data_IF_503818197744
#
_entry.id   IF_503818197744
#
_cell.length_a   1.000
_cell.length_b   1.000
_cell.length_c   1.000
_cell.angle_alpha   90.00
_cell.angle_beta   90.00
_cell.angle_gamma   90.00
#
_symmetry.space_group_name_H-M   'P 1'
#
loop_
_entity.id
_entity.type
_entity.pdbx_description
1 polymer ?
#
# COMPACT_ATOMS: atom_id res chain seq x y z
N UNK A 1 -50.71 6.40 -25.98
CA UNK A 1 -51.29 7.18 -24.80
C UNK A 1 -50.32 7.83 -23.69
N UNK A 2 -50.30 8.54 -22.83
CA UNK A 2 -49.78 9.07 -21.58
C UNK A 2 -49.93 8.42 -20.51
N UNK A 3 -49.23 8.73 -19.54
CA UNK A 3 -49.50 8.52 -17.96
C UNK A 3 -48.96 6.62 -17.56
N UNK A 4 -47.89 6.88 -16.78
CA UNK A 4 -47.51 7.63 -15.88
C UNK A 4 -45.69 6.49 -15.47
N UNK A 5 -44.74 7.64 -14.75
CA UNK A 5 -43.79 7.46 -14.14
C UNK A 5 -44.62 7.11 -12.51
N UNK A 6 -43.57 6.78 -11.39
CA UNK A 6 -44.03 6.46 -10.03
C UNK A 6 -42.23 6.66 -9.61
N UNK A 7 -41.83 7.81 -9.25
CA UNK A 7 -40.92 8.05 -8.09
C UNK A 7 -41.29 8.81 -7.19
N UNK A 8 -41.06 7.86 -5.76
CA UNK A 8 -41.50 8.45 -4.31
C UNK A 8 -39.77 8.81 -3.67
N UNK A 9 -39.97 9.99 -3.55
CA UNK A 9 -39.00 10.70 -2.82
C UNK A 9 -39.45 10.66 -1.31
N UNK A 10 -38.61 11.33 -0.09
CA UNK A 10 -39.39 10.62 1.12
C UNK A 10 -38.51 12.11 2.23
N UNK A 11 -38.85 13.30 1.53
CA UNK A 11 -38.04 14.42 2.42
C UNK A 11 -39.10 14.97 3.23
N UNK A 12 -38.84 14.87 4.94
CA UNK A 12 -39.48 15.46 5.60
C UNK A 12 -38.79 16.57 6.21
N UNK A 13 -39.54 17.98 6.68
CA UNK A 13 -39.37 19.24 6.75
C UNK A 13 -38.48 19.54 8.51
N UNK A 14 -37.92 20.77 8.25
CA UNK A 14 -37.56 21.30 9.56
C UNK A 14 -38.04 22.89 9.44
N UNK A 15 -38.62 23.47 10.07
CA UNK A 15 -39.25 24.53 10.60
C UNK A 15 -38.93 24.81 12.13
N UNK A 16 -39.07 25.87 12.60
CA UNK A 16 -38.47 26.20 14.09
C UNK A 16 -39.11 27.31 14.65
N UNK A 17 -39.15 27.20 16.22
CA UNK A 17 -39.55 28.69 16.77
C UNK A 17 -38.83 28.38 17.93
N UNK A 18 -38.48 29.75 18.75
CA UNK A 18 -37.95 30.31 19.99
C UNK A 18 -38.19 30.32 21.12
N UNK A 19 -37.12 29.82 22.20
CA UNK A 19 -36.80 30.92 23.40
C UNK A 19 -37.65 31.16 24.17
N UNK A 20 -37.18 31.47 25.63
CA UNK A 20 -36.93 31.15 26.45
C UNK A 20 -37.51 31.65 27.92
N UNK A 21 -37.32 30.88 29.07
CA UNK A 21 -38.16 31.04 30.56
C UNK A 21 -37.04 30.15 31.54
N UNK A 22 -36.70 30.78 32.96
CA UNK A 22 -36.09 29.98 33.97
C UNK A 22 -36.97 29.70 34.96
N UNK A 23 -36.87 28.65 35.94
CA UNK A 23 -36.36 28.78 37.31
C UNK A 23 -36.66 27.12 37.62
N UNK A 24 -35.43 27.33 38.74
CA UNK A 24 -35.30 26.48 39.82
C UNK A 24 -35.19 25.36 40.29
N UNK A 25 -34.12 24.60 40.60
CA UNK A 25 -33.65 23.84 41.66
C UNK A 25 -34.54 22.89 42.54
N UNK A 26 -34.18 21.42 42.40
CA UNK A 26 -34.65 20.86 43.76
C UNK A 26 -33.38 20.13 44.05
N UNK A 27 -32.49 19.48 44.84
CA UNK A 27 -31.48 19.26 45.54
C UNK A 27 -31.79 17.57 45.75
N UNK A 28 -30.38 16.77 45.51
CA UNK A 28 -30.09 15.67 46.54
C UNK A 28 -28.63 15.52 46.28
N UNK A 29 -27.50 15.65 47.40
CA UNK A 29 -26.49 15.33 47.99
C UNK A 29 -26.84 14.46 49.08
N UNK A 30 -25.67 13.58 49.39
CA UNK A 30 -24.04 13.73 49.14
C UNK A 30 -23.86 11.85 48.98
N UNK A 31 -22.29 12.29 49.06
CA UNK A 31 -21.39 12.06 49.86
C UNK A 31 -19.78 12.10 48.89
N UNK A 32 -18.92 12.62 49.20
CA UNK A 32 -17.52 12.04 48.96
C UNK A 32 -16.55 12.01 50.32
N UNK A 33 -15.61 11.39 50.49
CA UNK A 33 -14.53 10.74 51.32
C UNK A 33 -13.26 10.81 51.11
N UNK A 34 -11.88 11.94 51.25
CA UNK A 34 -10.91 11.90 51.14
C UNK A 34 -10.36 10.83 52.07
N UNK A 35 -8.61 10.73 52.24
CA UNK A 35 -8.10 11.21 51.72
C UNK A 35 -6.34 9.90 51.82
N UNK A 36 -5.53 10.00 51.38
CA UNK A 36 -4.30 9.93 51.38
C UNK A 36 -3.87 8.26 51.75
N UNK A 37 -2.70 7.33 51.98
CA UNK A 37 -1.30 7.90 51.15
C UNK A 37 -0.85 6.26 50.98
N UNK A 38 0.51 6.46 50.91
CA UNK A 38 1.95 6.26 50.29
C UNK A 38 2.85 5.80 49.73
N UNK A 39 4.73 6.48 49.53
CA UNK A 39 5.10 5.95 48.98
C UNK A 39 5.97 4.93 49.31
N UNK A 40 6.04 3.59 48.19
CA UNK A 40 7.55 2.51 48.42
C UNK A 40 8.16 2.65 47.28
N UNK A 41 9.39 2.23 46.98
CA UNK A 41 10.29 2.08 46.44
C UNK A 41 10.65 0.47 46.50
N UNK A 42 11.50 -0.47 45.26
CA UNK A 42 12.10 -1.27 45.31
C UNK A 42 12.41 -1.37 44.39
N UNK A 43 13.82 -2.43 43.77
CA UNK A 43 14.54 -2.78 42.55
C UNK A 43 13.98 -4.20 42.28
N UNK A 44 14.71 -4.91 41.50
CA UNK A 44 14.95 -6.36 41.16
C UNK A 44 15.30 -6.69 39.86
N UNK A 45 17.03 -6.76 39.32
CA UNK A 45 17.62 -7.29 38.55
C UNK A 45 17.31 -8.69 38.74
N UNK A 46 18.11 -9.80 38.02
CA UNK A 46 18.74 -10.67 37.67
C UNK A 46 18.76 -12.00 36.10
N UNK A 47 19.63 -12.45 35.99
CA UNK A 47 19.21 -13.05 35.03
C UNK A 47 19.37 -14.55 35.38
N UNK A 48 18.95 -15.54 34.49
CA UNK A 48 19.73 -16.54 34.84
C UNK A 48 19.50 -17.90 33.65
N UNK A 49 21.06 -17.91 33.04
CA UNK A 49 21.33 -18.97 31.84
C UNK A 49 21.85 -20.08 32.54
N UNK A 50 21.16 -20.90 31.55
CA UNK A 50 21.30 -22.92 32.13
C UNK A 50 20.71 -23.72 31.59
N UNK A 51 21.36 -24.84 30.35
CA UNK A 51 21.95 -24.84 29.88
C UNK A 51 21.85 -26.33 29.34
N UNK A 52 23.15 -26.85 27.91
CA UNK A 52 23.28 -27.55 27.73
C UNK A 52 23.40 -28.99 28.13
N UNK A 53 22.57 -30.50 27.45
CA UNK A 53 23.31 -31.52 27.70
C UNK A 53 23.16 -32.05 26.47
N UNK A 54 24.52 -32.66 26.10
CA UNK A 54 24.94 -33.97 25.09
C UNK A 54 25.35 -35.39 26.29
N UNK A 55 25.24 -36.46 25.53
CA UNK A 55 25.53 -37.71 26.19
C UNK A 55 25.34 -38.61 25.32
N UNK A 56 27.06 -39.47 24.83
CA UNK A 56 26.69 -40.35 23.64
C UNK A 56 26.84 -41.98 24.61
N UNK A 57 26.34 -42.53 23.34
CA UNK A 57 26.83 -43.77 23.15
C UNK A 57 26.56 -44.75 21.93
N UNK A 58 27.23 -45.69 21.48
CA UNK A 58 27.00 -46.33 20.35
C UNK A 58 27.32 -47.98 20.87
N UNK A 59 27.50 -49.15 20.40
CA UNK A 59 27.31 -49.19 18.61
C UNK A 59 26.67 -50.64 18.24
N UNK A 60 25.97 -50.61 17.41
CA UNK A 60 25.85 -52.50 16.36
C UNK A 60 25.55 -51.97 15.33
N UNK A 61 26.42 -52.77 15.20
CA UNK A 61 27.18 -53.40 13.21
C UNK A 61 26.51 -54.01 12.50
N UNK A 62 26.07 -54.22 11.07
CA UNK A 62 26.53 -54.91 10.06
C UNK A 62 26.64 -54.27 9.16
N UNK A 63 27.58 -55.02 8.04
CA UNK A 63 27.93 -54.69 6.93
C UNK A 63 26.35 -54.60 5.83
N UNK A 64 26.41 -53.60 4.54
CA UNK A 64 27.28 -53.54 3.60
C UNK A 64 27.01 -54.57 2.42
N UNK A 65 26.29 -53.85 1.47
CA UNK A 65 27.05 -54.48 0.39
C UNK A 65 26.86 -53.12 -1.33
N UNK A 66 28.21 -52.93 -2.02
CA UNK A 66 27.92 -51.96 -2.76
C UNK A 66 28.01 -52.86 -4.44
N UNK A 67 27.25 -52.58 -5.38
CA UNK A 67 27.65 -52.56 -6.51
C UNK A 67 27.37 -51.53 -7.30
N UNK A 68 28.87 -51.17 -8.13
CA UNK A 68 29.00 -50.32 -9.02
C UNK A 68 29.08 -50.92 -10.57
N UNK A 69 28.64 -50.59 -12.10
CA UNK A 69 28.68 -51.30 -12.84
C UNK A 69 28.82 -50.03 -14.00
N UNK A 70 30.02 -50.07 -14.61
CA UNK A 70 30.55 -49.07 -15.41
C UNK A 70 29.95 -50.01 -16.29
N UNK A 71 29.56 -49.72 -17.84
CA UNK A 71 29.39 -50.38 -18.90
C UNK A 71 29.83 -49.10 -19.86
N UNK A 72 30.53 -49.40 -20.85
CA UNK A 72 31.03 -48.09 -21.71
C UNK A 72 31.10 -48.80 -23.40
N UNK A 73 30.03 -48.27 -24.15
CA UNK A 73 30.24 -48.36 -25.74
C UNK A 73 30.15 -47.26 -26.37
N UNK A 74 31.06 -46.96 -27.35
CA UNK A 74 31.67 -45.93 -28.04
C UNK A 74 30.95 -46.99 -29.36
N UNK A 75 30.20 -45.79 -30.69
CA UNK A 75 30.47 -45.00 -31.17
C UNK A 75 29.56 -45.15 -32.53
N UNK A 76 29.09 -44.13 -32.65
CA UNK A 76 28.52 -43.17 -34.36
C UNK A 76 27.75 -42.49 -34.27
N UNK A 77 28.06 -41.23 -34.84
CA UNK A 77 27.06 -40.32 -35.49
C UNK A 77 26.96 -40.17 -36.76
N UNK A 78 26.03 -39.11 -37.17
CA UNK A 78 25.46 -38.24 -38.26
C UNK A 78 24.93 -37.23 -38.30
N UNK A 79 25.54 -36.07 -38.32
CA UNK A 79 24.80 -34.66 -38.61
C UNK A 79 23.39 -34.95 -39.14
N UNK A 80 22.64 -33.76 -39.56
CA UNK A 80 21.87 -33.09 -40.67
C UNK A 80 20.37 -32.69 -40.08
N UNK A 81 19.81 -31.56 -40.59
CA UNK A 81 18.43 -30.42 -40.49
C UNK A 81 18.09 -29.89 -39.72
N UNK A 82 17.83 -28.67 -40.08
CA UNK A 82 17.69 -27.62 -39.44
C UNK A 82 16.20 -27.08 -39.87
N UNK A 83 15.33 -26.38 -38.63
CA UNK A 83 14.08 -25.35 -39.23
C UNK A 83 12.96 -26.40 -39.15
N UNK A 84 11.63 -25.81 -39.36
CA UNK A 84 11.28 -24.53 -39.44
C UNK A 84 10.37 -23.53 -37.64
N UNK A 85 11.00 -22.17 -37.67
CA UNK A 85 9.98 -22.01 -37.22
C UNK A 85 8.23 -21.85 -37.93
N UNK A 86 7.62 -21.90 -36.56
CA UNK A 86 5.83 -21.53 -37.10
C UNK A 86 5.31 -20.38 -36.70
N UNK A 87 5.19 -19.03 -37.10
CA UNK A 87 4.53 -18.24 -36.76
C UNK A 87 3.25 -18.29 -36.38
N UNK A 88 3.00 -18.61 -35.46
CA UNK A 88 1.59 -18.70 -35.12
C UNK A 88 0.89 -17.57 -34.97
N UNK A 89 0.86 -16.66 -35.32
CA UNK A 89 -0.45 -15.36 -35.47
C UNK A 89 -1.76 -15.37 -35.23
N UNK A 90 -1.59 -14.83 -33.67
CA UNK A 90 -3.26 -14.79 -33.03
C UNK A 90 -3.27 -13.42 -32.47
N UNK A 91 -3.94 -12.77 -33.71
CA UNK A 91 -4.82 -11.21 -33.21
C UNK A 91 -5.75 -11.31 -32.60
N UNK A 92 -6.02 -10.68 -30.98
CA UNK A 92 -6.91 -11.10 -30.43
C UNK A 92 -7.01 -9.59 -29.65
N UNK A 93 -7.91 -8.88 -30.34
CA UNK A 93 -9.05 -8.26 -29.81
C UNK A 93 -7.79 -6.62 -29.38
N UNK A 94 -7.12 -6.04 -29.88
CA UNK A 94 -6.94 -4.67 -29.25
C UNK A 94 -8.37 -3.77 -29.51
N UNK A 95 -9.42 -4.30 -29.28
CA UNK A 95 -10.35 -3.19 -29.17
C UNK A 95 -10.00 -1.42 -28.83
N UNK A 96 -10.46 -0.81 -29.61
CA UNK A 96 -10.17 0.82 -29.54
C UNK A 96 -11.07 1.69 -29.13
N UNK A 97 -11.24 0.97 -27.67
CA UNK A 97 -11.78 2.15 -26.48
C UNK A 97 -10.93 3.08 -26.31
N UNK A 98 -10.80 3.95 -27.15
CA UNK A 98 -10.12 5.33 -26.70
C UNK A 98 -10.84 6.16 -25.92
N UNK A 99 -10.74 5.92 -24.63
CA UNK A 99 -11.90 6.39 -23.59
C UNK A 99 -10.97 8.00 -23.95
N UNK A 100 -12.00 8.82 -24.21
CA UNK A 100 -11.36 10.53 -24.43
C UNK A 100 -11.04 10.57 -23.24
N UNK A 101 -9.74 11.61 -23.35
CA UNK A 101 -8.91 11.95 -22.62
C UNK A 101 -10.06 13.21 -21.71
N UNK A 102 -10.77 13.40 -20.15
CA UNK A 102 -11.32 14.59 -20.27
C UNK A 102 -10.43 15.76 -20.06
N UNK A 103 -10.81 17.01 -20.13
CA UNK A 103 -10.77 17.87 -20.09
C UNK A 103 -9.52 18.70 -18.89
N UNK A 104 -8.60 18.55 -18.08
CA UNK A 104 -8.33 19.18 -16.76
C UNK A 104 -9.14 20.02 -16.26
N UNK A 105 -9.46 19.76 -14.99
CA UNK A 105 -9.53 21.15 -14.16
C UNK A 105 -8.67 22.59 -14.31
N UNK A 106 -8.99 23.81 -14.23
CA UNK A 106 -8.52 24.61 -13.80
C UNK A 106 -8.05 24.84 -12.36
N UNK A 107 -9.33 24.16 -11.37
CA UNK A 107 -8.80 24.47 -10.40
C UNK A 107 -7.55 22.80 -9.80
N UNK A 108 -6.52 23.09 -9.59
CA UNK A 108 -5.20 21.96 -9.48
C UNK A 108 -5.37 21.01 -8.08
N UNK A 109 -6.62 20.99 -7.28
CA UNK A 109 -7.02 20.05 -6.45
C UNK A 109 -7.95 19.29 -7.49
N UNK A 110 -9.07 19.86 -7.72
CA UNK A 110 -9.74 18.81 -9.11
C UNK A 110 -8.97 18.28 -10.22
N UNK A 111 -8.19 18.97 -10.20
CA UNK A 111 -7.34 18.53 -11.97
C UNK A 111 -6.26 17.41 -11.16
N UNK A 112 -5.98 17.58 -9.36
CA UNK A 112 -5.35 16.10 -8.71
C UNK A 112 -5.94 15.14 -8.46
N UNK A 113 -7.61 15.57 -8.37
CA UNK A 113 -8.62 14.37 -7.91
C UNK A 113 -9.01 14.05 -9.12
N UNK A 114 -9.11 14.16 -10.44
CA UNK A 114 -9.64 13.78 -11.73
C UNK A 114 -8.53 12.48 -12.09
N UNK A 115 -7.18 13.45 -11.97
CA UNK A 115 -5.95 12.42 -12.32
C UNK A 115 -5.86 11.15 -11.37
N UNK A 116 -5.63 11.07 -9.93
CA UNK A 116 -5.96 10.24 -8.96
C UNK A 116 -6.86 9.47 -8.41
N UNK A 117 -8.09 10.40 -8.59
CA UNK A 117 -9.17 9.53 -8.00
C UNK A 117 -9.42 9.51 -6.44
N UNK A 118 -8.69 11.08 -6.10
CA UNK A 118 -8.58 10.91 -4.39
C UNK A 118 -8.04 12.04 -4.22
N UNK A 119 -8.73 12.90 -3.41
CA UNK A 119 -8.04 13.69 -2.41
C UNK A 119 -6.77 14.17 -1.88
N UNK A 120 -5.95 15.60 -2.11
CA UNK A 120 -4.54 15.66 -1.24
C UNK A 120 -4.76 16.42 -0.16
N UNK A 121 -4.58 16.03 0.88
CA UNK A 121 -4.77 16.71 2.20
C UNK A 121 -3.80 18.30 2.17
N UNK A 122 -4.49 18.83 3.59
CA UNK A 122 -4.27 20.31 3.17
C UNK A 122 -2.57 19.91 3.37
N UNK A 123 -1.65 19.01 4.17
CA UNK A 123 -0.19 19.28 4.21
C UNK A 123 0.28 18.97 3.02
N UNK A 124 0.19 17.93 2.07
CA UNK A 124 0.50 18.25 0.70
C UNK A 124 0.79 19.53 -0.05
N UNK A 125 -0.04 20.00 -0.02
CA UNK A 125 0.07 21.69 -0.54
C UNK A 125 0.59 22.58 0.24
N UNK A 126 0.57 22.69 1.41
CA UNK A 126 1.93 23.44 2.57
C UNK A 126 3.00 22.79 2.04
N UNK A 127 3.28 21.48 2.25
CA UNK A 127 4.59 21.00 1.65
C UNK A 127 5.31 21.41 0.62
N UNK A 128 4.46 21.43 -0.74
CA UNK A 128 4.92 22.16 -1.91
C UNK A 128 5.50 23.87 -1.81
N UNK A 129 4.35 24.27 -0.96
CA UNK A 129 5.17 25.75 -0.68
C UNK A 129 6.14 26.03 0.00
N UNK A 130 6.44 25.24 1.13
CA UNK A 130 7.71 24.45 2.05
C UNK A 130 8.69 24.62 0.69
N UNK A 131 8.66 23.53 -0.05
CA UNK A 131 9.61 23.25 -1.29
C UNK A 131 9.92 24.24 -1.69
N UNK A 132 9.11 24.75 -2.27
CA UNK A 132 9.53 26.14 -2.96
C UNK A 132 10.00 27.51 -2.49
N UNK A 133 9.50 27.46 -0.97
CA UNK A 133 10.72 28.48 -0.16
C UNK A 133 12.19 28.36 -0.02
N UNK A 134 12.97 26.91 -0.44
CA UNK A 134 13.94 26.09 -0.10
C UNK A 134 14.43 26.07 -1.75
N UNK A 135 13.61 25.57 -2.78
CA UNK A 135 14.58 26.24 -4.33
C UNK A 135 13.08 26.50 -4.79
N UNK A 136 13.18 27.81 -5.40
CA UNK A 136 12.00 28.31 -5.91
C UNK A 136 11.90 27.82 -7.37
N UNK A 137 13.03 27.52 -8.22
CA UNK A 137 13.30 27.08 -9.60
C UNK A 137 12.76 25.92 -9.67
N UNK A 138 13.09 24.72 -8.78
CA UNK A 138 12.81 23.18 -8.99
C UNK A 138 12.58 22.43 -7.51
N UNK A 139 11.24 23.11 -7.50
CA UNK A 139 10.71 22.30 -5.79
C UNK A 139 10.66 21.50 -5.69
N UNK A 140 10.77 20.41 -6.80
CA UNK A 140 10.65 18.87 -6.78
C UNK A 140 12.01 18.68 -6.15
N UNK A 141 12.93 18.92 -6.50
CA UNK A 141 14.31 18.75 -5.88
C UNK A 141 15.07 19.53 -5.09
N UNK A 142 14.32 20.16 -4.30
CA UNK A 142 14.12 21.07 -2.85
C UNK A 142 15.00 20.25 -1.62
N UNK A 143 14.86 18.98 -1.72
CA UNK A 143 15.36 17.63 -0.69
C UNK A 143 16.72 17.15 -1.26
N UNK A 144 16.63 16.96 -2.43
CA UNK A 144 17.29 16.05 -3.32
C UNK A 144 19.19 16.10 -2.80
N UNK A 145 19.63 17.29 -2.68
CA UNK A 145 21.05 17.54 -2.14
C UNK A 145 21.58 17.60 -1.01
N UNK A 146 20.64 16.94 -0.09
CA UNK A 146 20.52 17.01 0.84
C UNK A 146 20.08 15.22 1.63
N UNK A 147 19.28 14.93 1.04
CA UNK A 147 18.69 13.61 2.06
C UNK A 147 18.39 12.50 0.60
N UNK A 148 18.93 12.80 -0.84
CA UNK A 148 18.59 11.94 -2.07
C UNK A 148 17.26 12.27 -2.33
N UNK A 149 15.99 12.66 -1.50
CA UNK A 149 14.43 12.52 -1.65
C UNK A 149 14.19 13.60 -2.73
N UNK A 150 13.05 13.12 -3.38
CA UNK A 150 12.62 13.91 -4.86
C UNK A 150 10.81 13.90 -4.31
N UNK A 151 10.56 15.15 -4.68
CA UNK A 151 8.74 15.32 -4.84
C UNK A 151 7.92 14.57 -5.86
N UNK A 152 7.00 13.66 -5.81
CA UNK A 152 6.96 13.12 -7.65
C UNK A 152 4.97 12.87 -7.54
N UNK A 153 4.65 12.08 -8.89
CA UNK A 153 3.36 11.71 -8.61
C UNK A 153 2.23 13.08 -8.82
N UNK A 154 1.58 13.13 -7.90
CA UNK A 154 0.92 13.98 -7.87
C UNK A 154 1.48 15.39 -7.60
N UNK A 155 2.70 15.86 -7.27
CA UNK A 155 3.72 16.79 -7.16
C UNK A 155 4.23 17.12 -8.42
N UNK A 156 4.01 15.95 -9.30
CA UNK A 156 4.46 16.28 -10.89
C UNK A 156 3.27 17.02 -11.80
N UNK A 157 2.03 17.00 -11.25
CA UNK A 157 1.22 18.39 -11.30
C UNK A 157 1.21 19.55 -10.83
N UNK A 158 1.27 20.12 -10.01
CA UNK A 158 2.03 21.43 -9.19
C UNK A 158 3.06 22.04 -10.07
N UNK A 159 3.99 21.24 -10.45
CA UNK A 159 5.24 21.09 -11.13
C UNK A 159 4.97 21.34 -12.43
N UNK A 160 3.68 20.87 -13.21
CA UNK A 160 3.12 21.11 -14.48
C UNK A 160 3.57 20.01 -15.31
N UNK A 161 4.42 19.23 -15.09
CA UNK A 161 4.65 18.06 -16.02
C UNK A 161 4.00 16.97 -16.21
N UNK A 162 3.00 16.96 -15.43
CA UNK A 162 1.88 15.68 -15.86
C UNK A 162 0.40 16.46 -16.16
N UNK A 163 0.44 16.47 -17.67
CA UNK A 163 -0.67 16.90 -17.84
C UNK A 163 -1.22 15.46 -18.82
N UNK A 164 -2.55 15.90 -19.26
CA UNK A 164 -3.65 14.94 -20.57
C UNK A 164 -2.66 14.57 -21.38
N UNK A 165 -1.55 15.31 -22.20
CA UNK A 165 -0.62 14.88 -22.83
C UNK A 165 0.68 14.27 -22.63
N UNK A 166 0.65 13.91 -21.33
CA UNK A 166 1.76 13.27 -20.41
C UNK A 166 1.22 11.42 -20.67
N UNK A 167 -0.16 11.29 -21.00
CA UNK A 167 -0.46 9.79 -21.16
C UNK A 167 -1.11 10.07 -21.97
N UNK A 168 -1.94 8.45 -22.30
CA UNK A 168 -2.16 7.47 -23.49
C UNK A 168 -4.02 7.26 -23.42
N UNK A 169 -3.73 6.71 -21.77
CA UNK A 169 -5.44 6.72 -21.46
C UNK A 169 -5.44 7.18 -19.96
N UNK A 170 -6.94 7.63 -19.49
CA UNK A 170 -6.85 8.06 -17.57
C UNK A 170 -6.45 7.22 -16.66
N UNK A 171 -6.36 5.63 -17.03
CA UNK A 171 -5.98 4.75 -15.95
C UNK A 171 -4.29 5.13 -15.94
N UNK A 172 -3.34 5.74 -17.34
CA UNK A 172 -2.21 5.82 -17.06
C UNK A 172 -2.07 6.74 -15.75
N UNK A 173 -2.52 7.70 -15.33
CA UNK A 173 -2.00 8.89 -14.08
C UNK A 173 -1.65 7.37 -13.21
N UNK A 174 -2.60 6.89 -13.02
CA UNK A 174 -2.88 5.78 -11.70
C UNK A 174 -1.66 4.71 -11.71
N UNK A 175 -1.16 4.69 -12.59
CA UNK A 175 0.02 3.90 -12.12
C UNK A 175 1.90 5.10 -11.98
N UNK A 176 1.03 6.12 -12.27
CA UNK A 176 2.35 6.96 -12.27
C UNK A 176 3.13 6.95 -10.84
N UNK A 177 4.65 6.54 -10.57
CA UNK A 177 5.33 6.13 -9.38
C UNK A 177 4.56 5.57 -8.38
N UNK A 178 3.95 4.60 -8.99
CA UNK A 178 3.24 3.37 -8.29
C UNK A 178 4.30 2.17 -8.49
N UNK A 179 4.98 2.03 -7.28
CA UNK A 179 6.00 0.75 -7.01
C UNK A 179 5.37 -0.48 -6.97
N UNK A 180 6.16 -1.31 -7.04
CA UNK A 180 5.78 -2.88 -7.15
C UNK A 180 4.63 -2.95 -6.05
N UNK A 181 4.95 -2.92 -5.29
CA UNK A 181 4.48 -3.40 -4.13
C UNK A 181 3.32 -2.57 -3.25
N UNK A 182 3.02 -1.33 -4.14
CA UNK A 182 2.03 -0.09 -3.37
C UNK A 182 0.17 -1.05 -3.81
N UNK A 183 -0.17 -1.15 -2.88
CA UNK A 183 -1.70 -1.27 -2.88
C UNK A 183 -2.69 -0.15 -2.78
N UNK A 184 -3.67 -0.08 -3.65
CA UNK A 184 -4.77 0.84 -4.48
C UNK A 184 -4.75 1.94 -2.80
N UNK A 185 -4.59 1.79 -1.43
CA UNK A 185 -4.37 2.46 -0.41
C UNK A 185 -3.28 3.35 -0.51
N UNK A 186 -1.79 3.07 -1.12
CA UNK A 186 -0.86 3.51 -0.90
C UNK A 186 -1.09 4.43 -2.02
N UNK A 187 -0.41 5.70 -1.76
CA UNK A 187 0.07 6.79 -3.08
C UNK A 187 1.54 7.55 -2.65
N UNK A 188 2.43 6.93 -3.23
CA UNK A 188 4.15 7.28 -3.75
C UNK A 188 3.70 9.14 -3.92
N UNK A 189 4.21 9.92 -3.55
CA UNK A 189 4.39 11.23 -3.72
C UNK A 189 5.69 12.08 -2.76
N UNK A 190 6.96 11.03 -2.76
CA UNK A 190 8.11 11.52 -2.06
C UNK A 190 8.97 9.80 -3.11
N UNK A 191 9.99 9.93 -3.87
CA UNK A 191 10.87 8.94 -4.06
C UNK A 191 12.40 9.27 -3.53
N UNK A 192 13.44 8.12 -3.16
CA UNK A 192 14.63 8.37 -2.46
C UNK A 192 14.89 7.60 -3.80
N UNK A 193 16.37 6.91 -3.85
CA UNK A 193 17.35 5.91 -4.79
C UNK A 193 16.58 5.20 -5.49
N UNK A 194 17.15 4.72 -6.48
CA UNK A 194 16.71 3.48 -7.50
C UNK A 194 17.06 2.52 -7.09
N UNK A 195 18.09 1.93 -6.27
CA UNK A 195 18.40 0.90 -6.00
C UNK A 195 17.86 -0.11 -4.71
N UNK A 196 17.46 0.24 -3.75
CA UNK A 196 16.40 0.08 -2.74
C UNK A 196 15.14 0.64 -3.50
N UNK A 197 14.96 0.98 -4.32
CA UNK A 197 13.28 1.72 -4.75
C UNK A 197 12.64 2.27 -3.52
N UNK A 198 13.12 2.99 -2.41
CA UNK A 198 12.87 3.44 -0.80
C UNK A 198 11.64 5.02 -1.64
N UNK A 199 10.62 4.74 -1.46
CA UNK A 199 9.70 5.89 -1.34
C UNK A 199 8.76 6.15 -0.20
N UNK A 200 8.44 7.27 -0.37
CA UNK A 200 7.28 7.91 1.00
C UNK A 200 5.95 7.86 0.07
N UNK A 201 4.83 7.16 0.71
CA UNK A 201 3.31 7.76 -0.07
C UNK A 201 2.47 7.49 1.48
N UNK A 202 1.55 8.53 0.95
CA UNK A 202 0.35 8.80 1.65
C UNK A 202 -0.61 7.07 1.91
N UNK A 203 -0.61 6.87 3.13
CA UNK A 203 -1.88 5.56 3.30
C UNK A 203 -3.34 6.11 3.44
N UNK A 204 -4.45 5.71 2.50
CA UNK A 204 -5.75 5.81 3.13
C UNK A 204 -6.11 4.45 3.16
N UNK A 205 -7.01 4.03 4.01
CA UNK A 205 -8.50 3.03 4.33
C UNK A 205 -9.47 3.29 3.42
N UNK A 206 -9.85 4.34 2.87
CA UNK A 206 -10.89 4.74 1.90
C UNK A 206 -10.54 5.72 0.96
N UNK A 207 -11.09 5.72 -0.07
CA UNK A 207 -10.26 6.38 -1.33
C UNK A 207 -10.98 8.19 -0.73
N UNK A 208 -12.63 7.91 -0.32
CA UNK A 208 -13.26 9.21 -0.24
C UNK A 208 -12.55 9.77 1.30
N UNK A 209 -11.70 9.19 1.85
CA UNK A 209 -11.45 9.80 3.33
C UNK A 209 -9.58 10.50 3.24
N UNK A 210 -9.36 11.32 3.93
CA UNK A 210 -8.05 11.79 3.98
C UNK A 210 -6.82 10.87 4.35
N UNK A 211 -5.70 10.98 3.89
CA UNK A 211 -4.98 10.03 3.96
C UNK A 211 -4.77 9.89 5.76
N UNK A 212 -4.85 8.74 6.54
CA UNK A 212 -4.38 8.30 8.04
C UNK A 212 -3.28 8.84 8.22
N UNK A 213 -2.17 7.93 7.62
CA UNK A 213 -0.57 8.22 7.76
C UNK A 213 0.16 8.83 6.37
N UNK A 214 1.22 8.85 6.48
CA UNK A 214 2.33 8.67 5.46
C UNK A 214 3.12 7.42 5.83
N UNK A 215 3.18 7.12 4.88
CA UNK A 215 3.88 5.33 5.34
C UNK A 215 5.54 5.10 4.46
N UNK A 216 6.20 4.31 4.24
CA UNK A 216 7.60 4.20 3.29
C UNK A 216 7.59 2.68 3.07
N UNK A 217 8.15 2.24 1.70
CA UNK A 217 8.56 1.11 1.45
C UNK A 217 9.23 1.39 1.07
N UNK A 218 10.44 -0.02 0.92
CA UNK A 218 11.74 0.08 0.10
C UNK A 218 11.44 -1.51 -0.92
N UNK A 219 11.17 -1.22 -2.08
CA UNK A 219 10.97 -2.25 -2.88
C UNK A 219 11.94 -3.74 -2.89
N UNK A 220 13.23 -3.42 -2.49
CA UNK A 220 14.24 -4.55 -1.92
C UNK A 220 13.49 -5.47 -0.84
N UNK A 221 13.24 -4.52 0.23
CA UNK A 221 12.96 -4.89 1.31
C UNK A 221 11.38 -5.81 1.44
N UNK A 222 10.80 -6.38 -0.27
CA UNK A 222 9.61 -6.71 -0.41
C UNK A 222 8.50 -5.86 0.23
N UNK A 223 7.49 -6.48 0.15
CA UNK A 223 6.08 -5.94 0.33
C UNK A 223 5.70 -4.90 1.35
N UNK A 224 7.12 -5.07 2.71
CA UNK A 224 6.73 -4.02 3.66
C UNK A 224 6.22 -2.19 4.13
N UNK A 225 5.06 -2.08 4.56
CA UNK A 225 4.55 -1.09 4.39
C UNK A 225 5.13 -0.56 5.82
N UNK A 226 5.96 0.36 6.48
CA UNK A 226 6.01 0.87 7.71
C UNK A 226 5.53 2.50 8.00
N UNK A 227 4.17 2.43 8.96
CA UNK A 227 4.02 4.00 9.22
C UNK A 227 4.78 4.65 9.62
N UNK A 228 5.07 5.78 8.80
CA UNK A 228 6.33 6.90 9.21
C UNK A 228 5.87 7.97 10.43
N UNK A 229 4.71 9.17 9.65
CA UNK A 229 4.37 10.20 10.49
C UNK A 229 2.55 10.24 10.19
N UNK A 230 1.68 11.42 10.39
CA UNK A 230 0.76 12.02 10.46
C UNK A 230 0.03 13.06 9.43
N UNK A 231 1.41 12.86 8.75
CA UNK A 231 2.08 14.81 7.52
C UNK A 231 3.20 14.02 7.31
N UNK A 232 2.65 14.98 6.13
CA UNK A 232 4.29 14.93 5.16
C UNK A 232 5.23 15.98 5.79
N UNK A 233 5.44 16.54 7.04
CA UNK A 233 6.27 17.59 7.76
C UNK A 233 6.97 16.55 8.75
N UNK A 234 6.10 15.50 9.92
CA UNK A 234 6.33 14.84 10.72
C UNK A 234 7.32 13.76 10.12
N UNK A 235 6.65 13.43 8.85
CA UNK A 235 7.54 11.93 7.78
C UNK A 235 9.17 12.57 7.65
N UNK A 236 9.34 14.64 6.97
CA UNK A 236 10.58 14.37 6.59
C UNK A 236 11.29 14.89 7.79
N UNK A 237 10.68 15.58 8.89
CA UNK A 237 11.65 15.13 9.93
C UNK A 237 12.20 13.91 10.54
N UNK A 238 11.37 12.76 10.45
CA UNK A 238 11.69 11.67 10.69
C UNK A 238 13.36 10.66 9.57
N UNK A 239 12.72 11.25 8.21
CA UNK A 239 14.24 11.37 7.56
C UNK A 239 15.39 11.71 7.59
N UNK A 240 14.89 13.42 8.08
CA UNK A 240 16.47 14.11 8.69
C UNK A 240 16.83 13.60 10.01
N UNK A 241 15.96 12.85 10.88
CA UNK A 241 16.72 12.71 12.19
C UNK A 241 17.27 11.02 11.97
N UNK A 242 17.30 10.27 10.92
CA UNK A 242 17.60 9.45 10.66
C UNK A 242 19.13 9.85 9.61
N UNK A 243 18.99 10.51 9.16
CA UNK A 243 20.22 10.91 8.21
C UNK A 243 21.02 11.78 9.31
N UNK A 244 20.99 13.20 10.16
CA UNK A 244 21.75 12.82 11.40
C UNK A 244 22.56 12.33 11.94
N UNK A 245 22.03 10.97 12.05
CA UNK A 245 22.68 10.03 13.08
C UNK A 245 23.81 9.17 12.17
N UNK A 246 23.27 8.95 10.89
CA UNK A 246 24.14 8.02 10.06
C UNK A 246 24.76 8.80 9.14
N UNK A 247 25.35 10.26 9.04
CA UNK A 247 25.71 10.85 8.18
C UNK A 247 27.33 10.87 9.34
N UNK A 248 28.04 11.39 8.34
CA UNK A 248 29.84 11.61 9.45
C UNK A 248 30.24 12.71 8.89
N UNK A 249 30.01 13.24 7.90
CA UNK A 249 30.35 15.00 7.24
C UNK A 249 29.90 15.74 8.14
N UNK A 250 30.58 17.01 8.77
CA UNK A 250 30.12 17.72 9.06
C UNK A 250 29.53 19.45 8.49
N UNK A 251 29.76 19.37 7.37
CA UNK A 251 28.48 20.12 6.12
C UNK A 251 27.27 19.73 6.25
N UNK A 252 27.16 18.14 5.96
CA UNK A 252 26.22 17.65 4.85
C UNK A 252 25.26 17.78 7.03
N UNK A 253 25.64 17.42 8.03
CA UNK A 253 25.43 17.64 9.66
C UNK A 253 25.09 18.95 9.42
N UNK A 254 25.56 20.00 9.05
CA UNK A 254 24.76 21.28 9.13
C UNK A 254 23.90 21.82 8.55
N UNK A 255 23.59 21.00 6.88
CA UNK A 255 22.61 21.69 5.98
C UNK A 255 21.26 20.74 6.66
N UNK A 256 21.75 19.26 7.02
CA UNK A 256 20.24 18.64 7.51
C UNK A 256 20.22 19.27 8.90
N UNK A 257 20.77 19.98 9.67
CA UNK A 257 20.25 20.91 10.41
C UNK A 257 19.77 22.33 10.39
N UNK A 258 20.17 22.63 9.42
CA UNK A 258 19.47 24.10 9.34
C UNK A 258 18.22 23.66 8.10
N UNK A 259 18.13 22.27 7.34
CA UNK A 259 16.66 22.08 6.86
C UNK A 259 15.66 21.46 8.33
N UNK A 260 16.03 20.88 8.96
CA UNK A 260 14.95 20.86 10.19
C UNK A 260 14.44 21.80 10.88
N UNK A 261 15.56 22.86 11.11
CA UNK A 261 15.46 24.30 11.47
C UNK A 261 13.61 24.83 10.71
N UNK A 262 14.12 24.89 9.45
CA UNK A 262 12.95 25.50 8.62
C UNK A 262 12.08 24.69 8.30
N UNK A 263 12.18 23.40 8.56
CA UNK A 263 11.23 22.48 8.35
C UNK A 263 10.19 22.65 9.55
N UNK A 264 10.63 22.50 11.35
CA UNK A 264 9.93 22.90 11.97
C UNK A 264 9.31 24.68 12.05
N UNK A 265 9.75 25.18 12.00
CA UNK A 265 9.64 27.00 11.79
C UNK A 265 8.43 26.92 10.57
N UNK A 266 8.31 26.35 9.98
CA UNK A 266 7.25 26.39 8.34
C UNK A 266 6.34 25.32 8.89
N UNK A 267 6.50 24.14 9.71
CA UNK A 267 5.36 23.44 10.44
C UNK A 267 4.46 23.85 11.90
N UNK A 268 4.99 24.96 11.93
CA UNK A 268 4.71 25.68 13.50
C UNK A 268 3.54 27.15 12.61
N UNK A 269 4.13 27.47 11.84
CA UNK A 269 3.32 29.12 10.79
C UNK A 269 2.22 28.14 10.47
N UNK A 270 2.10 27.02 9.63
CA UNK A 270 1.43 26.44 9.32
C UNK A 270 0.27 25.52 10.18
N UNK A 271 0.41 25.20 11.44
CA UNK A 271 0.08 24.66 12.46
C UNK A 271 -0.14 22.77 12.05
N UNK A 272 1.05 22.65 11.34
CA UNK A 272 1.04 21.58 11.24
C UNK A 272 1.76 20.46 12.56
N UNK A 273 1.34 19.04 12.95
CA UNK A 273 1.70 18.29 13.92
C UNK A 273 3.51 17.50 13.50
N UNK A 274 4.58 17.97 14.05
CA UNK A 274 5.44 17.21 13.58
C UNK A 274 5.89 16.16 14.51
N UNK A 275 5.23 15.57 15.28
CA UNK A 275 5.22 14.40 16.25
C UNK A 275 3.89 13.38 16.17
N UNK A 276 2.86 13.79 15.54
CA UNK A 276 1.52 13.01 14.98
C UNK A 276 2.57 11.64 14.44
N UNK A 277 1.88 10.34 14.96
CA UNK A 277 2.20 9.42 14.09
C UNK A 277 1.21 8.96 13.17
N UNK A 278 -0.12 9.47 13.47
CA UNK A 278 -1.11 9.05 12.22
C UNK A 278 -1.92 9.43 12.90
N UNK A 279 -2.76 10.35 12.26
CA UNK A 279 -4.45 10.62 12.66
C UNK A 279 -5.22 9.55 13.45
N UNK A 280 -6.09 9.86 13.77
CA UNK A 280 -7.33 8.96 14.29
C UNK A 280 -7.46 7.66 13.15
N UNK A 281 -7.11 6.60 13.59
CA UNK A 281 -7.78 5.31 12.36
C UNK A 281 -8.13 4.52 13.45
N UNK A 282 -9.68 3.94 13.17
CA UNK A 282 -10.00 2.53 13.70
C UNK A 282 -8.51 1.28 13.81
N UNK A 283 -9.25 0.52 14.78
CA UNK A 283 -8.03 -1.08 15.08
C UNK A 283 -7.50 -1.75 13.78
N UNK A 284 -7.19 -1.98 12.90
CA UNK A 284 -7.21 -3.07 11.83
C UNK A 284 -7.59 -4.22 12.23
N UNK A 285 -8.51 -4.88 11.05
CA UNK A 285 -8.84 -5.97 11.42
C UNK A 285 -7.79 -7.19 11.32
N UNK A 286 -6.70 -7.12 10.19
CA UNK A 286 -5.78 -7.87 10.03
C UNK A 286 -4.59 -6.71 9.70
N UNK A 287 -3.44 -7.11 10.00
CA UNK A 287 -2.48 -7.19 9.40
C UNK A 287 -1.87 -6.95 7.86
N UNK A 288 -2.19 -7.93 7.26
CA UNK A 288 -1.82 -8.65 6.25
C UNK A 288 -0.49 -8.45 5.67
N UNK A 289 0.09 -9.16 5.05
CA UNK A 289 1.24 -9.18 4.76
C UNK A 289 2.14 -7.88 4.35
N UNK A 290 1.51 -7.00 4.00
CA UNK A 290 2.37 -5.41 3.97
C UNK A 290 2.39 -5.12 5.13
N UNK A 291 1.71 -5.16 6.60
CA UNK A 291 1.98 -4.98 8.15
C UNK A 291 1.16 -3.22 8.23
N UNK A 292 1.17 -2.51 7.18
CA UNK A 292 -0.05 -1.17 7.36
C UNK A 292 -1.45 -1.61 7.84
N UNK A 293 -1.85 -3.08 7.86
CA UNK A 293 -3.44 -3.53 8.24
C UNK A 293 -4.43 -2.82 7.51
N UNK A 294 -5.38 -4.07 7.31
CA UNK A 294 -6.89 -3.25 6.47
C UNK A 294 -7.47 -2.78 7.55
N UNK A 295 -8.25 -1.97 7.17
CA UNK A 295 -9.80 -1.09 7.98
C UNK A 295 -11.16 -1.57 6.97
N UNK A 296 -11.69 -2.28 7.30
CA UNK A 296 -13.75 -2.36 7.20
C UNK A 296 -14.60 -2.23 7.93
N UNK A 297 -15.44 -1.28 7.17
CA UNK A 297 -16.57 -1.27 8.06
C UNK A 297 -17.07 -3.05 9.07
N UNK A 298 -17.54 -2.76 10.51
CA UNK A 298 -18.02 -4.24 11.33
C UNK A 298 -19.33 -3.25 11.71
N UNK A 299 -20.41 -3.96 11.64
CA UNK A 299 -21.71 -4.03 12.46
C UNK A 299 -21.22 -4.35 14.13
N UNK A 300 -21.63 -3.63 15.49
CA UNK A 300 -21.12 -3.63 16.69
C UNK A 300 -21.76 -4.89 17.22
N UNK A 301 -23.09 -4.93 16.74
CA UNK A 301 -24.18 -5.58 17.15
C UNK A 301 -24.11 -7.12 16.06
N UNK A 302 -23.91 -7.28 15.15
CA UNK A 302 -24.14 -8.72 14.57
C UNK A 302 -22.83 -9.00 14.29
N UNK A 303 -21.32 -7.93 14.63
CA UNK A 303 -19.64 -8.55 14.03
C UNK A 303 -19.84 -8.54 12.27
N UNK A 304 -20.78 -8.33 11.59
CA UNK A 304 -20.92 -8.90 10.15
C UNK A 304 -19.74 -7.56 9.80
N UNK A 305 -18.82 -7.49 8.70
CA UNK A 305 -18.01 -6.86 7.80
C UNK A 305 -16.53 -7.52 7.40
N UNK A 306 -16.26 -8.32 8.38
CA UNK A 306 -14.75 -9.37 7.98
C UNK A 306 -14.84 -10.39 9.22
N UNK A 307 -14.37 -11.57 8.62
CA UNK A 307 -13.93 -12.77 9.12
C UNK A 307 -12.45 -12.79 8.64
N UNK A 308 -12.04 -13.69 9.54
CA UNK A 308 -10.24 -14.20 8.97
C UNK A 308 -10.30 -15.09 8.20
N UNK A 309 -8.83 -14.91 7.23
CA UNK A 309 -8.92 -16.23 6.47
C UNK A 309 -8.82 -17.86 7.20
N UNK A 310 -9.07 -18.60 6.95
CA UNK A 310 -9.06 -20.12 7.77
C UNK A 310 -7.83 -20.89 7.79
N UNK A 311 -6.94 -20.03 7.78
CA UNK A 311 -5.41 -20.73 7.82
C UNK A 311 -5.11 -19.22 8.21
N UNK A 312 -3.64 -19.38 9.04
CA UNK A 312 -2.48 -18.60 9.30
C UNK A 312 -1.61 -18.22 7.99
N UNK A 313 -1.23 -16.78 8.36
CA UNK A 313 -0.36 -16.17 7.52
C UNK A 313 1.24 -16.94 7.05
N UNK A 314 1.09 -17.92 7.75
CA UNK A 314 2.57 -18.83 7.39
C UNK A 314 2.28 -19.95 6.47
N UNK A 315 0.85 -20.39 6.55
CA UNK A 315 0.10 -21.44 5.52
C UNK A 315 -0.35 -21.05 4.23
N UNK A 316 -0.41 -19.82 4.42
CA UNK A 316 -0.85 -18.82 3.06
C UNK A 316 0.44 -18.94 2.28
N UNK A 317 1.49 -18.20 2.94
CA UNK A 317 2.48 -17.88 2.76
C UNK A 317 2.99 -19.09 2.15
N UNK A 318 3.09 -20.45 2.62
CA UNK A 318 3.97 -21.77 2.43
C UNK A 318 3.01 -22.21 0.90
N UNK A 319 1.55 -22.23 0.67
CA UNK A 319 0.58 -22.61 -0.11
C UNK A 319 1.03 -22.20 -1.06
N UNK A 320 0.96 -20.45 -1.16
CA UNK A 320 1.62 -20.00 -2.51
C UNK A 320 2.87 -20.09 -3.20
N UNK A 321 3.80 -20.44 -2.38
CA UNK A 321 5.32 -21.01 -2.51
C UNK A 321 5.25 -22.26 -3.34
N UNK A 322 4.40 -22.58 -2.89
CA UNK A 322 4.28 -24.19 -3.82
C UNK A 322 3.32 -24.15 -4.98
N UNK A 323 2.32 -23.47 -5.30
CA UNK A 323 1.92 -22.80 -6.21
C UNK A 323 2.99 -22.00 -7.26
N UNK A 324 3.72 -21.25 -7.03
CA UNK A 324 4.31 -20.49 -7.68
C UNK A 324 5.84 -21.47 -8.00
N UNK A 325 6.22 -22.66 -7.34
CA UNK A 325 7.15 -23.80 -7.64
C UNK A 325 6.42 -24.34 -8.59
N UNK A 326 5.37 -24.91 -8.89
CA UNK A 326 4.86 -26.04 -9.61
C UNK A 326 5.53 -25.54 -10.89
N UNK A 327 5.20 -26.55 -11.65
CA UNK A 327 5.16 -26.39 -13.27
C UNK A 327 3.77 -26.59 -13.36
N UNK A 328 2.75 -25.68 -14.73
CA UNK A 328 2.20 -25.56 -15.11
C UNK A 328 1.10 -26.61 -15.34
N UNK A 329 1.68 -27.73 -15.70
CA UNK A 329 0.43 -28.60 -15.94
C UNK A 329 0.48 -29.70 -14.51
N UNK A 330 1.50 -29.02 -13.90
CA UNK A 330 1.52 -29.94 -12.36
C UNK A 330 0.63 -29.00 -11.10
N UNK A 331 1.05 -27.31 -12.01
CA UNK A 331 -0.26 -26.55 -10.60
C UNK A 331 -1.37 -26.87 -10.76
N UNK A 332 -2.12 -26.78 -11.71
CA UNK A 332 -3.84 -26.86 -11.89
C UNK A 332 -4.40 -27.80 -11.23
N UNK A 333 -3.76 -29.14 -10.93
CA UNK A 333 -4.86 -30.21 -10.50
C UNK A 333 -4.97 -30.45 -8.98
N UNK A 334 -3.82 -30.20 -7.84
CA UNK A 334 -3.92 -30.33 -6.74
C UNK A 334 -3.81 -29.31 -5.76
N UNK A 335 -2.71 -28.08 -6.10
CA UNK A 335 -2.67 -27.15 -5.36
C UNK A 335 -3.63 -26.18 -5.74
N UNK A 336 -3.96 -25.96 -6.97
CA UNK A 336 -5.07 -25.27 -7.26
C UNK A 336 -6.26 -25.47 -6.33
N UNK A 337 -6.64 -26.26 -6.21
CA UNK A 337 -7.79 -27.10 -5.21
C UNK A 337 -8.27 -26.64 -3.76
N UNK A 338 -6.73 -25.97 -3.02
CA UNK A 338 -6.64 -25.16 -1.89
C UNK A 338 -7.20 -23.85 -1.77
N UNK A 339 -6.74 -23.00 -3.17
CA UNK A 339 -6.86 -21.95 -3.62
C UNK A 339 -7.96 -22.11 -4.09
N UNK A 340 -8.60 -22.80 -5.06
CA UNK A 340 -10.42 -22.32 -5.23
C UNK A 340 -11.08 -22.85 -3.77
N UNK A 341 -11.41 -23.54 -2.87
CA UNK A 341 -11.86 -23.76 -1.38
C UNK A 341 -11.44 -22.16 -0.82
N UNK A 342 -10.22 -21.86 -0.63
CA UNK A 342 -9.92 -20.71 -0.10
C UNK A 342 -11.08 -19.23 -1.17
N UNK A 343 -10.79 -19.34 -2.75
CA UNK A 343 -12.09 -18.61 -3.37
C UNK A 343 -13.12 -18.81 -2.89
N UNK A 344 -13.57 -19.93 -2.90
CA UNK A 344 -15.40 -20.23 -2.73
C UNK A 344 -15.08 -19.98 -1.12
N UNK A 345 -14.38 -20.19 -0.11
CA UNK A 345 -14.65 -19.29 1.61
C UNK A 345 -15.22 -17.97 1.43
N UNK A 346 -14.40 -17.49 0.26
CA UNK A 346 -14.68 -15.65 0.36
C UNK A 346 -15.34 -15.56 -0.52
N UNK A 347 -16.08 -15.88 -1.47
CA UNK A 347 -17.21 -15.82 -1.94
C UNK A 347 -18.67 -16.07 -0.77
N UNK A 348 -18.58 -16.78 0.03
CA UNK A 348 -19.70 -17.06 0.89
C UNK A 348 -19.27 -15.94 1.98
N UNK A 349 -18.10 -15.83 2.08
CA UNK A 349 -17.88 -14.32 3.14
C UNK A 349 -18.86 -13.13 2.69
N UNK A 350 -18.38 -13.07 1.28
CA UNK A 350 -18.83 -11.48 0.49
C UNK A 350 -20.55 -11.85 0.43
N UNK A 351 -21.53 -13.01 0.41
CA UNK A 351 -22.44 -13.57 0.58
C UNK A 351 -23.14 -12.88 1.60
N UNK A 352 -22.22 -13.25 2.75
CA UNK A 352 -22.86 -13.04 3.80
C UNK A 352 -22.50 -11.53 4.48
N UNK A 353 -21.77 -10.61 4.10
CA UNK A 353 -21.10 -9.46 3.94
C UNK A 353 -20.15 -8.99 4.97
N UNK A 354 -19.27 -10.13 4.45
CA UNK A 354 -18.13 -10.03 5.33
C UNK A 354 -17.08 -9.87 4.70
N UNK A 355 -17.10 -8.85 3.47
CA UNK A 355 -16.15 -8.36 2.25
C UNK A 355 -14.77 -8.25 3.08
N UNK A 356 -14.37 -7.78 4.15
CA UNK A 356 -12.57 -7.47 4.59
C UNK A 356 -12.33 -8.73 4.72
N UNK A 357 -13.10 -10.22 4.36
CA UNK A 357 -12.32 -11.56 4.40
C UNK A 357 -11.40 -11.88 2.67
N UNK A 358 -12.42 -11.10 1.16
CA UNK A 358 -12.06 -11.12 0.45
C UNK A 358 -10.70 -9.64 0.05
N UNK A 359 -10.81 -8.90 0.71
CA UNK A 359 -9.96 -7.22 0.49
C UNK A 359 -8.15 -8.27 1.42
N UNK A 360 -8.63 -8.74 2.36
CA UNK A 360 -7.26 -9.12 2.86
C UNK A 360 -6.85 -10.38 2.21
N UNK A 361 -7.35 -11.52 1.44
CA UNK A 361 -6.62 -12.39 0.93
C UNK A 361 -6.22 -11.80 -0.40
N UNK A 362 -7.13 -11.04 -1.16
CA UNK A 362 -6.53 -10.55 -2.20
C UNK A 362 -5.57 -9.55 -1.99
N UNK A 363 -5.25 -9.31 -1.42
CA UNK A 363 -3.75 -8.24 -0.57
C UNK A 363 -2.94 -9.00 -0.11
N UNK A 364 -3.02 -9.51 0.37
CA UNK A 364 -2.03 -11.16 0.41
C UNK A 364 -1.94 -11.39 -0.60
N UNK A 365 -2.08 -11.76 -1.94
CA UNK A 365 -2.22 -12.80 -3.31
C UNK A 365 -1.08 -11.26 -3.89
N UNK A 366 -1.44 -10.05 -3.51
CA UNK A 366 -0.27 -9.01 -4.28
C UNK A 366 0.58 -8.82 -3.80
N UNK A 367 0.83 -8.92 -2.38
CA UNK A 367 2.11 -8.50 -1.66
C UNK A 367 2.86 -9.43 -1.94
N UNK A 368 2.53 -11.24 -2.02
CA UNK A 368 3.45 -12.15 -2.34
C UNK A 368 3.74 -11.93 -3.88
N UNK A 369 3.36 -11.01 -4.92
CA UNK A 369 4.03 -10.80 -5.83
C UNK A 369 4.69 -11.27 -7.05
N UNK A 370 3.60 -12.59 -7.32
CA UNK A 370 3.53 -13.87 -8.57
C UNK A 370 2.57 -13.11 -9.15
N UNK A 371 3.13 -13.04 -10.56
CA UNK A 371 1.95 -12.63 -11.84
C UNK A 371 1.03 -13.81 -11.77
N UNK A 372 1.31 -15.26 -11.52
CA UNK A 372 0.35 -16.52 -11.36
C UNK A 372 -1.01 -16.37 -11.13
N UNK A 373 -0.96 -15.11 -9.58
CA UNK A 373 -2.24 -14.70 -8.68
C UNK A 373 -2.29 -13.43 -9.59
N UNK A 374 -2.15 -12.51 -10.60
CA UNK A 374 -3.05 -11.41 -11.05
C UNK A 374 -4.43 -12.02 -10.80
N UNK A 375 -5.21 -12.97 -12.27
CA UNK A 375 -6.58 -13.14 -12.51
C UNK A 375 -7.23 -13.43 -10.77
N UNK A 376 -6.37 -13.77 -10.13
CA UNK A 376 -7.51 -14.18 -8.43
C UNK A 376 -7.50 -12.64 -7.89
N UNK A 377 -6.37 -11.80 -7.61
CA UNK A 377 -6.69 -10.59 -6.69
C UNK A 377 -7.29 -9.84 -8.20
N UNK A 378 -7.63 -9.97 -9.75
CA UNK A 378 -8.56 -8.88 -10.76
C UNK A 378 -9.92 -9.21 -9.74
N UNK A 379 -9.85 -10.82 -9.58
CA UNK A 379 -11.90 -10.68 -9.51
C UNK A 379 -11.66 -10.65 -7.87
N UNK A 380 -10.95 -11.09 -6.70
CA UNK A 380 -11.44 -10.43 -5.43
C UNK A 380 -11.64 -9.39 -4.58
N UNK A 381 -9.97 -8.43 -5.10
CA UNK A 381 -9.99 -7.55 -4.63
C UNK A 381 -10.57 -6.78 -4.95
N UNK A 382 -11.01 -6.58 -6.98
CA UNK A 382 -11.90 -5.56 -7.30
C UNK A 382 -13.08 -6.19 -6.36
N UNK A 383 -14.12 -7.11 -6.85
CA UNK A 383 -15.31 -7.31 -5.76
C UNK A 383 -15.05 -6.51 -4.23
N UNK A 384 -14.08 -7.05 -3.53
CA UNK A 384 -14.19 -6.44 -1.91
C UNK A 384 -14.04 -5.17 -2.19
N UNK A 385 -13.44 -4.49 -2.80
CA UNK A 385 -13.48 -2.87 -3.23
C UNK A 385 -15.31 -2.45 -3.54
N UNK A 386 -15.33 -3.15 -4.24
CA UNK A 386 -16.50 -2.80 -5.03
C UNK A 386 -17.77 -3.11 -3.80
N UNK A 387 -18.11 -3.82 -3.11
CA UNK A 387 -18.75 -4.28 -2.04
C UNK A 387 -18.71 -3.13 -0.82
N UNK A 388 -17.56 -2.99 -0.91
CA UNK A 388 -17.06 -1.55 0.51
C UNK A 388 -17.12 -0.30 -0.38
N UNK A 389 -17.70 0.06 -1.70
CA UNK A 389 -17.81 1.57 -2.32
C UNK A 389 -16.79 2.11 -2.51
N UNK A 390 -15.70 1.49 -2.63
CA UNK A 390 -14.40 2.22 -2.95
C UNK A 390 -14.10 1.69 -4.46
N UNK A 391 -14.58 1.93 -5.11
CA UNK A 391 -14.45 2.24 -6.74
C UNK A 391 -13.12 2.47 -7.48
N UNK A 392 -13.07 3.89 -6.88
CA UNK A 392 -11.66 4.30 -6.91
C UNK A 392 -10.29 3.49 -7.01
N UNK A 393 -10.42 2.60 -5.83
CA UNK A 393 -9.09 1.68 -5.31
C UNK A 393 -9.50 0.37 -6.15
N UNK A 394 -10.41 -0.41 -6.59
CA UNK A 394 -11.23 -0.83 -7.96
C UNK A 394 -10.04 -0.65 -9.17
N UNK A 395 -10.13 0.23 -9.68
CA UNK A 395 -9.97 0.88 -11.44
C UNK A 395 -8.04 1.03 -10.67
N UNK A 396 -7.60 1.85 -9.96
CA UNK A 396 -6.12 1.68 -9.40
C UNK A 396 -5.61 0.34 -9.76
N UNK A 397 -6.00 -0.88 -8.83
CA UNK A 397 -5.68 -1.98 -8.91
C UNK A 397 -5.72 -2.37 -10.16
N UNK A 398 -7.10 -2.40 -10.82
CA UNK A 398 -6.93 -2.88 -12.18
C UNK A 398 -6.18 -1.91 -13.16
N UNK A 399 -5.43 -0.80 -13.31
CA UNK A 399 -4.40 -0.37 -13.46
C UNK A 399 -2.90 -0.34 -13.65
N UNK A 400 -2.83 -0.85 -12.01
CA UNK A 400 -1.78 -1.40 -11.70
C UNK A 400 -1.17 -2.40 -12.24
N UNK A 401 -2.35 -3.70 -12.03
CA UNK A 401 -2.17 -5.27 -12.66
C UNK A 401 -2.32 -5.45 -13.85
N UNK A 402 -2.86 -4.09 -14.73
CA UNK A 402 -2.49 -4.20 -16.38
C UNK A 402 -0.77 -4.06 -16.74
N UNK A 403 -0.25 -3.23 -16.05
CA UNK A 403 1.53 -2.63 -16.03
C UNK A 403 2.03 -2.74 -14.89
N UNK A 404 2.24 -3.65 -14.11
CA UNK A 404 2.85 -3.63 -12.82
C UNK A 404 4.59 -4.04 -12.89
N UNK A 405 5.47 -3.05 -12.75
CA UNK A 405 7.01 -3.39 -12.82
C UNK A 405 7.71 -3.27 -12.02
N UNK A 406 8.61 -4.42 -11.81
CA UNK A 406 9.89 -4.39 -10.79
C UNK A 406 11.08 -3.44 -11.34
N UNK A 407 10.86 -1.96 -11.71
CA UNK A 407 11.86 -1.16 -12.49
C UNK A 407 11.79 0.39 -11.78
N UNK A 408 12.83 0.82 -11.78
CA UNK A 408 12.70 2.30 -10.71
C UNK A 408 11.95 3.63 -11.70
N UNK A 409 12.04 3.37 -13.20
CA UNK A 409 11.34 4.10 -14.20
C UNK A 409 10.09 3.41 -14.42
N UNK A 410 9.44 4.35 -13.37
CA UNK A 410 7.65 4.14 -12.75
C UNK A 410 7.33 5.65 -13.60
N UNK A 411 7.88 6.46 -13.81
CA UNK A 411 7.15 7.69 -14.70
C UNK A 411 7.00 7.50 -16.03
N UNK A 412 5.46 8.17 -15.72
CA UNK A 412 4.52 8.36 -17.32
C UNK A 412 5.34 9.24 -17.86
N UNK A 413 5.83 10.45 -17.87
CA UNK A 413 6.57 11.40 -18.16
C UNK A 413 7.78 10.39 -18.97
N UNK A 414 8.70 9.55 -18.50
CA UNK A 414 9.80 9.07 -19.40
C UNK A 414 9.69 8.48 -20.57
N UNK A 415 8.00 8.13 -21.13
CA UNK A 415 7.93 7.88 -22.27
C UNK A 415 7.96 8.73 -23.69
N UNK A 416 8.50 9.97 -23.28
CA UNK A 416 8.92 10.61 -24.52
C UNK A 416 10.11 10.67 -24.37
N UNK A 417 11.37 9.67 -24.43
CA UNK A 417 12.48 9.72 -25.70
C UNK A 417 12.68 10.44 -26.75
N UNK A 418 13.23 11.29 -27.43
CA UNK A 418 13.31 11.76 -28.06
C UNK A 418 13.94 11.14 -29.47
N UNK A 419 12.67 10.74 -30.23
CA UNK A 419 13.73 10.94 -31.62
C UNK A 419 13.98 12.13 -32.45
N UNK A 420 15.25 12.36 -32.40
CA UNK A 420 16.41 12.94 -32.88
C UNK A 420 16.49 12.51 -34.39
N UNK A 421 16.24 13.97 -34.93
CA UNK A 421 16.42 13.88 -36.40
C UNK A 421 17.28 12.87 -36.99
#
# INVERSE_FOLDING_TARGET
LVVNACQTEAACFVVPNANPVKRRQVTKNPLAVEAKTDAAECSGEEDTEFQSEQGESSPGTRHEEKQKVDDRLEVTGTDVASAPDNSGSQTAGDESDAEEMPESPEDVRESIKQKFLVEMPRDFYDFWEFCKSLNKHKPEDALYDTLGLRLVGPFDVLARKLTNSSVKKPDDFLRHWRYYYDPPEMQTVVRGDDETMYHLGYFRDDPNEMPVFVASNAVADGCQITKVAGNLFGALRKEISKALKDCTDTKARSALRKLNGALVEFAEEKRHSITEASKKRPAPQSATFHRAGLVVPVDKRTDVGYRPLPMSERQLKFMLTQISKCKENDAENMLSDDLQNLVTRVNIANDECDYGMGLEFGIDLFCFGDPRFHPTILMQTTLAYQLLNREAFARILKAHLRRRLKTADLSVLSSRGGRTP
#
